data_IF_963709870741
#
_entry.id   IF_963709870741
#
_cell.length_a   1.000
_cell.length_b   1.000
_cell.length_c   1.000
_cell.angle_alpha   90.00
_cell.angle_beta   90.00
_cell.angle_gamma   90.00
#
_symmetry.space_group_name_H-M   'P 1'
#
loop_
_entity.id
_entity.type
_entity.pdbx_description
1 polymer ?
#
# COMPACT_ATOMS: atom_id res chain seq x y z
N UNK A 1 11.06 8.42 -12.07
CA UNK A 1 11.16 7.11 -11.39
C UNK A 1 9.88 6.38 -10.61
N UNK A 2 10.05 5.29 -10.54
CA UNK A 2 8.47 4.35 -9.61
C UNK A 2 9.03 4.02 -8.86
N UNK A 3 8.53 4.32 -7.69
CA UNK A 3 8.82 3.97 -6.21
C UNK A 3 8.52 2.87 -6.03
N UNK A 4 8.82 2.38 -4.93
CA UNK A 4 9.31 0.89 -4.68
C UNK A 4 9.04 0.50 -3.24
N UNK A 5 7.84 -0.01 -2.97
CA UNK A 5 8.08 -0.50 -0.98
C UNK A 5 8.34 -2.13 -1.18
N UNK A 6 8.21 -2.24 -0.03
CA UNK A 6 8.55 -3.83 0.27
C UNK A 6 7.82 -4.43 1.50
N UNK A 7 7.34 -5.63 1.64
CA UNK A 7 6.84 -6.05 2.46
C UNK A 7 7.16 -5.74 3.58
N UNK A 8 6.18 -5.23 4.87
CA UNK A 8 6.74 -4.94 5.72
C UNK A 8 7.37 -3.33 6.29
N UNK A 9 7.06 -2.80 4.87
CA UNK A 9 7.19 -1.36 5.54
C UNK A 9 6.05 -0.27 5.88
N UNK A 10 6.15 0.39 6.08
CA UNK A 10 5.23 1.56 6.84
C UNK A 10 5.23 2.44 6.49
N UNK A 11 4.16 2.75 5.55
CA UNK A 11 3.50 4.29 4.57
C UNK A 11 2.20 4.85 4.84
N UNK A 12 1.98 5.85 4.23
CA UNK A 12 0.96 6.56 4.58
C UNK A 12 0.06 7.08 3.52
N UNK A 13 -0.83 7.37 3.04
CA UNK A 13 -2.06 7.65 1.74
C UNK A 13 -2.73 8.47 2.59
N UNK A 14 -3.70 9.49 1.79
CA UNK A 14 -4.37 10.17 2.21
C UNK A 14 -5.98 9.72 1.37
N UNK A 15 -6.62 9.72 2.26
CA UNK A 15 -8.10 9.15 2.50
C UNK A 15 -8.67 10.30 2.60
N UNK A 16 -10.66 10.33 1.91
CA UNK A 16 -11.37 11.13 2.48
C UNK A 16 -11.44 10.97 4.15
N UNK A 17 -10.85 10.50 5.01
CA UNK A 17 -11.03 10.41 6.26
C UNK A 17 -9.48 11.31 6.52
N UNK A 18 -9.04 11.85 5.87
CA UNK A 18 -7.63 12.20 6.18
C UNK A 18 -6.30 11.40 5.59
N UNK A 19 -5.23 11.53 6.82
CA UNK A 19 -4.05 10.67 6.12
C UNK A 19 -4.26 9.52 6.89
N UNK A 20 -4.04 8.40 6.98
CA UNK A 20 -3.91 6.94 7.10
C UNK A 20 -2.26 6.34 6.73
N UNK A 21 -2.27 5.72 7.93
CA UNK A 21 -0.98 5.00 7.96
C UNK A 21 -0.97 3.75 7.81
N UNK A 22 -0.30 2.69 7.28
CA UNK A 22 -0.39 1.45 7.45
C UNK A 22 1.02 0.60 6.85
N UNK A 23 0.75 -0.78 6.59
CA UNK A 23 1.83 -1.36 6.83
C UNK A 23 1.65 -2.27 5.76
N UNK A 24 2.56 -2.48 4.48
CA UNK A 24 2.63 -3.30 3.28
C UNK A 24 2.82 -4.89 3.99
N UNK A 25 1.30 -5.25 3.19
CA UNK A 25 1.85 -7.02 3.65
C UNK A 25 1.89 -7.61 2.78
N UNK A 26 1.06 -7.22 1.28
CA UNK A 26 1.63 -7.53 0.23
C UNK A 26 2.02 -6.55 -1.06
N UNK A 27 3.07 -7.07 -1.97
CA UNK A 27 3.18 -6.35 -2.96
C UNK A 27 2.95 -6.82 -4.45
N UNK A 28 2.03 -6.62 -4.75
CA UNK A 28 1.19 -7.26 -6.38
C UNK A 28 1.80 -6.82 -7.56
N UNK A 29 2.13 -7.59 -8.50
CA UNK A 29 2.61 -6.81 -9.58
C UNK A 29 1.96 -7.56 -11.16
N UNK A 30 0.85 -8.49 -10.25
CA UNK A 30 0.07 -9.26 -11.64
C UNK A 30 -1.51 -8.74 -11.39
N UNK A 31 -2.32 -8.45 -11.91
CA UNK A 31 -3.64 -8.28 -11.70
C UNK A 31 -3.94 -9.39 -10.64
N UNK A 32 -5.00 -9.55 -9.79
CA UNK A 32 -5.35 -9.97 -8.82
C UNK A 32 -6.71 -9.32 -8.50
N UNK A 33 -7.65 -11.04 -8.20
CA UNK A 33 -8.87 -9.98 -7.63
C UNK A 33 -9.28 -9.56 -5.65
N UNK A 34 -9.43 -8.57 -5.26
CA UNK A 34 -9.06 -8.21 -4.24
C UNK A 34 -11.23 -7.75 -3.81
N UNK A 35 -11.36 -8.49 -2.91
CA UNK A 35 -12.88 -8.16 -2.57
C UNK A 35 -14.06 -8.89 -3.55
N UNK A 36 -14.81 -6.81 -4.36
CA UNK A 36 -15.29 -7.32 -5.33
C UNK A 36 -15.10 -6.63 -6.75
N UNK A 37 -13.62 -6.16 -7.06
CA UNK A 37 -13.39 -5.80 -8.10
C UNK A 37 -11.93 -6.39 -8.37
N UNK A 38 -11.76 -6.01 -9.33
CA UNK A 38 -10.03 -6.67 -9.96
C UNK A 38 -9.04 -5.35 -9.95
N UNK A 39 -7.98 -5.82 -9.03
CA UNK A 39 -7.00 -4.75 -9.50
C UNK A 39 -5.80 -5.43 -10.29
N UNK A 40 -5.48 -3.95 -10.83
CA UNK A 40 -4.87 -4.64 -11.84
C UNK A 40 -3.46 -3.56 -11.95
N UNK A 41 -2.47 -4.70 -11.33
CA UNK A 41 -1.25 -4.68 -11.02
C UNK A 41 -0.27 -5.07 -12.01
N UNK A 42 1.02 -4.16 -12.61
CA UNK A 42 1.98 -5.31 -13.25
C UNK A 42 2.93 -4.37 -12.74
N UNK A 43 4.41 -5.28 -13.23
CA UNK A 43 5.67 -5.25 -12.45
C UNK A 43 6.38 -3.57 -12.84
N UNK A 44 5.32 -2.72 -14.02
CA UNK A 44 5.81 -1.34 -13.91
C UNK A 44 4.99 -0.61 -12.35
N UNK A 45 3.74 -1.04 -12.53
CA UNK A 45 2.67 -0.31 -11.63
C UNK A 45 2.72 -1.13 -10.28
N UNK A 46 3.28 -1.66 -9.49
CA UNK A 46 2.75 -2.51 -8.80
C UNK A 46 2.10 -1.55 -7.46
N UNK A 47 0.68 -2.47 -7.24
CA UNK A 47 -0.05 -2.29 -5.97
C UNK A 47 0.12 -3.09 -5.18
N UNK A 48 0.09 -2.36 -3.61
CA UNK A 48 0.44 -2.95 -2.23
C UNK A 48 -0.60 -3.00 -1.53
N UNK A 49 -0.89 -4.10 -1.02
CA UNK A 49 -2.24 -4.20 0.08
C UNK A 49 -1.22 -3.90 1.03
N UNK A 50 -2.02 -3.34 2.21
CA UNK A 50 -1.74 -2.51 3.22
C UNK A 50 -2.67 -2.63 4.14
N UNK A 51 -2.19 -2.77 5.68
CA UNK A 51 -2.95 -3.16 6.53
C UNK A 51 -2.78 -1.91 7.64
N UNK A 52 -4.35 -1.11 7.75
CA UNK A 52 -4.09 0.20 8.72
C UNK A 52 -4.11 -0.26 10.22
N UNK A 53 -2.89 1.08 10.42
CA UNK A 53 -2.26 0.80 11.70
C UNK A 53 -3.74 1.19 12.45
N UNK A 54 -4.92 1.32 12.13
CA UNK A 54 -5.61 1.81 13.65
C UNK A 54 -6.71 1.10 13.63
N UNK A 55 -6.48 -0.22 12.26
CA UNK A 55 -7.80 -1.04 12.52
C UNK A 55 -7.20 -2.07 11.81
N UNK A 56 -8.52 -2.91 11.25
CA UNK A 56 -7.49 -4.02 10.73
C UNK A 56 -7.96 -4.37 9.21
N UNK A 57 -8.36 -2.92 8.64
CA UNK A 57 -8.90 -2.85 7.21
C UNK A 57 -7.70 -2.89 6.27
N UNK A 58 -8.28 -3.86 5.27
CA UNK A 58 -7.05 -3.35 4.37
C UNK A 58 -7.21 -2.51 3.22
N UNK A 59 -6.26 -1.90 2.31
CA UNK A 59 -6.46 -1.23 1.54
C UNK A 59 -5.19 -1.54 0.27
N UNK A 60 -5.70 -1.36 -0.75
CA UNK A 60 -5.05 -1.41 -2.11
C UNK A 60 -4.41 -0.12 -2.77
N UNK A 61 -3.22 0.38 -2.97
CA UNK A 61 -3.23 1.47 -3.36
C UNK A 61 -2.02 1.21 -4.00
N UNK A 62 -1.78 1.78 -5.19
CA UNK A 62 -0.41 2.33 -6.10
C UNK A 62 0.71 3.06 -5.58
N UNK A 63 1.86 2.25 -5.62
CA UNK A 63 3.32 2.99 -5.34
C UNK A 63 2.88 4.55 -5.25
N UNK A 64 2.34 4.77 -5.94
CA UNK A 64 2.24 6.56 -6.73
C UNK A 64 1.93 7.31 -5.79
N UNK A 65 0.77 6.54 -5.27
CA UNK A 65 -0.32 7.01 -3.70
C UNK A 65 -0.16 7.12 -2.86
N UNK A 66 1.03 6.34 -2.54
CA UNK A 66 1.90 6.14 -1.20
C UNK A 66 3.29 6.87 -0.65
N UNK A 67 3.18 7.33 0.27
CA UNK A 67 4.88 7.65 0.82
C UNK A 67 5.10 6.58 1.96
N UNK A 68 6.38 6.50 1.86
CA UNK A 68 7.28 5.81 2.89
C UNK A 68 7.33 6.82 4.58
N UNK A 69 7.01 6.52 5.36
CA UNK A 69 7.14 6.67 6.54
C UNK A 69 8.82 6.53 7.56
N UNK A 70 9.47 7.78 7.27
CA UNK A 70 10.82 7.66 7.73
C UNK A 70 10.51 6.65 9.28
N UNK A 71 10.45 5.62 10.14
CA UNK A 71 10.82 5.53 11.31
C UNK A 71 12.34 5.18 11.73
N UNK A 72 12.30 6.07 12.96
CA UNK A 72 13.40 5.78 13.59
C UNK A 72 13.80 4.69 14.32
N UNK A 73 15.01 3.90 14.05
CA UNK A 73 14.32 2.65 14.65
C UNK A 73 15.24 2.89 16.29
N UNK A 74 14.64 2.41 16.97
CA UNK A 74 15.12 2.42 18.10
C UNK A 74 15.71 1.71 18.89
#
# INVERSE_FOLDING_TARGET
MTRQFKVGDHVSWNSEAGRVRGTIKKKLTSPMKFKNYTVHASKEEPQYLIKSDKTDHLAMHKGTALRKISRTPR
#
